data_IF_838628792343
#
_entry.id   IF_838628792343
#
_cell.length_a   1.000
_cell.length_b   1.000
_cell.length_c   1.000
_cell.angle_alpha   90.00
_cell.angle_beta   90.00
_cell.angle_gamma   90.00
#
_symmetry.space_group_name_H-M   'P 1'
#
loop_
_entity.id
_entity.type
_entity.pdbx_description
1 polymer ?
#
# COMPACT_ATOMS: atom_id res chain seq x y z
N UNK A 1 -11.29 1.49 7.29
CA UNK A 1 -11.97 0.61 6.06
C UNK A 1 -12.72 -0.27 5.84
N UNK A 2 -13.10 -0.63 7.10
CA UNK A 2 -14.81 -1.43 6.94
C UNK A 2 -16.05 -0.87 6.69
N UNK A 3 -15.78 0.98 6.89
CA UNK A 3 -16.67 1.55 6.92
C UNK A 3 -16.75 2.29 5.51
N UNK A 4 -16.27 2.37 4.69
CA UNK A 4 -16.00 3.04 3.58
C UNK A 4 -17.33 2.07 2.49
N UNK A 5 -18.50 2.21 2.01
CA UNK A 5 -18.94 1.71 0.74
C UNK A 5 -18.33 0.50 -0.21
N UNK A 6 -17.15 1.64 -0.97
CA UNK A 6 -16.65 0.56 -1.44
C UNK A 6 -15.82 -0.53 -1.45
N UNK A 7 -15.44 -0.69 -0.06
CA UNK A 7 -14.40 -1.40 0.39
C UNK A 7 -15.11 -2.31 1.70
N UNK A 8 -16.17 -2.15 2.02
CA UNK A 8 -16.64 -2.79 3.37
C UNK A 8 -17.31 -4.03 2.29
N UNK A 9 -17.87 -4.38 1.40
CA UNK A 9 -18.33 -5.88 1.29
C UNK A 9 -16.81 -6.85 1.12
N UNK A 10 -16.12 -6.38 0.15
CA UNK A 10 -15.20 -7.10 -0.30
C UNK A 10 -13.91 -7.56 1.55
N UNK A 11 -13.82 -6.60 2.59
CA UNK A 11 -13.72 -6.60 3.88
C UNK A 11 -14.51 -7.55 4.20
N UNK A 12 -16.00 -7.72 4.58
CA UNK A 12 -17.11 -8.45 4.97
C UNK A 12 -16.56 -9.66 4.45
N UNK A 13 -16.21 -10.23 3.18
CA UNK A 13 -16.29 -11.29 2.59
C UNK A 13 -14.52 -11.80 2.61
N UNK A 14 -13.67 -11.01 3.51
CA UNK A 14 -12.34 -11.91 3.10
C UNK A 14 -11.90 -12.05 1.84
N UNK A 15 -12.04 -10.85 1.13
CA UNK A 15 -11.69 -10.83 0.02
C UNK A 15 -9.94 -10.35 -0.02
N UNK A 16 -9.00 -10.66 0.58
CA UNK A 16 -7.55 -10.45 0.53
C UNK A 16 -7.19 -10.83 -0.22
N UNK A 17 -6.07 -9.76 -0.55
CA UNK A 17 -5.51 -9.74 -1.93
C UNK A 17 -3.32 -9.82 -1.17
N UNK A 18 -2.63 -10.25 -1.58
CA UNK A 18 -1.40 -9.68 -1.96
C UNK A 18 -0.70 -8.69 -2.98
N UNK A 19 -0.50 -7.76 -2.91
CA UNK A 19 -0.16 -6.83 -4.24
C UNK A 19 1.86 -7.45 -4.14
N UNK A 20 2.56 -7.77 -4.82
CA UNK A 20 3.46 -7.83 -5.10
C UNK A 20 4.01 -6.49 -5.98
N UNK A 21 5.09 -5.53 -5.18
CA UNK A 21 6.14 -4.27 -6.03
C UNK A 21 7.13 -4.79 -5.54
N UNK A 22 8.22 -4.14 -6.47
CA UNK A 22 9.47 -3.85 -5.70
C UNK A 22 9.83 -2.50 -5.36
N UNK A 23 8.91 -1.57 -5.37
CA UNK A 23 8.69 -0.46 -4.66
C UNK A 23 7.36 0.37 -4.64
N UNK A 24 7.28 1.28 -3.73
CA UNK A 24 5.88 2.18 -3.45
C UNK A 24 7.23 3.61 -4.35
N UNK A 25 5.94 4.19 -4.55
CA UNK A 25 6.68 6.04 -4.91
C UNK A 25 6.05 6.81 -3.78
N UNK A 26 6.53 7.48 -3.69
CA UNK A 26 5.85 8.63 -2.77
C UNK A 26 6.47 9.82 -2.90
N UNK A 27 5.85 11.19 -3.03
CA UNK A 27 6.16 12.73 -3.14
C UNK A 27 7.44 13.32 -2.27
N UNK A 28 8.36 13.45 -2.15
CA UNK A 28 9.15 13.88 -1.24
C UNK A 28 9.16 15.41 -1.55
N UNK A 29 8.54 16.18 -0.45
CA UNK A 29 8.28 17.68 -0.83
C UNK A 29 9.52 18.22 0.47
N UNK A 30 10.36 17.79 1.01
CA UNK A 30 11.61 18.06 1.94
C UNK A 30 12.52 19.44 0.90
N UNK A 31 13.13 18.85 -0.30
CA UNK A 31 13.37 20.30 -1.04
C UNK A 31 12.66 21.36 -1.51
N UNK A 32 11.47 21.29 -0.84
CA UNK A 32 10.77 22.44 -1.49
C UNK A 32 9.74 22.16 -2.88
N UNK A 33 10.41 21.04 -3.77
CA UNK A 33 9.54 20.56 -5.04
C UNK A 33 9.42 19.03 -5.02
N UNK A 34 8.22 18.42 -5.77
CA UNK A 34 8.53 17.31 -5.41
C UNK A 34 9.84 16.60 -6.17
N UNK A 35 9.98 15.90 -5.39
CA UNK A 35 10.80 14.51 -5.62
C UNK A 35 10.15 12.96 -5.82
N UNK A 36 9.67 12.63 -6.43
CA UNK A 36 8.91 11.54 -6.97
C UNK A 36 10.61 10.11 -6.02
N UNK A 37 10.17 9.59 -4.99
CA UNK A 37 10.59 8.76 -4.13
C UNK A 37 10.45 7.77 -4.22
N UNK A 38 11.41 6.41 -4.35
CA UNK A 38 10.61 5.22 -4.05
C UNK A 38 11.35 4.60 -2.40
N UNK A 39 10.79 4.11 -2.16
CA UNK A 39 10.71 3.42 -1.07
C UNK A 39 10.36 1.73 -1.12
N UNK A 40 11.47 1.10 -1.10
CA UNK A 40 11.61 -0.34 -1.11
C UNK A 40 12.09 -1.09 -0.16
N UNK A 41 12.37 -2.12 0.04
CA UNK A 41 12.87 -3.38 1.13
C UNK A 41 14.35 -3.18 1.40
N UNK A 42 15.58 -2.82 1.85
CA UNK A 42 16.13 -3.05 2.74
C UNK A 42 17.17 -3.82 1.63
N UNK A 43 16.90 -5.38 1.88
CA UNK A 43 17.33 -6.51 1.63
C UNK A 43 17.38 -6.99 0.07
N UNK A 44 16.66 -5.81 -0.62
CA UNK A 44 16.23 -5.94 -2.38
C UNK A 44 15.34 -6.65 -2.45
N UNK A 45 14.38 -7.61 -1.56
CA UNK A 45 13.15 -8.29 -1.93
C UNK A 45 12.10 -7.42 -2.59
N UNK A 46 10.95 -8.40 -3.07
CA UNK A 46 10.18 -7.55 -3.32
C UNK A 46 9.11 -7.49 -2.19
N UNK A 47 8.46 -6.45 -1.89
CA UNK A 47 7.44 -6.20 -0.44
C UNK A 47 6.08 -6.51 -0.94
N UNK A 48 5.36 -7.63 -0.52
CA UNK A 48 3.90 -7.63 -0.36
C UNK A 48 3.02 -6.97 0.50
N UNK A 49 2.08 -6.09 -0.43
CA UNK A 49 1.35 -4.93 0.13
C UNK A 49 0.23 -5.96 0.47
N UNK A 50 -0.89 -5.97 1.46
CA UNK A 50 -2.03 -6.42 1.79
C UNK A 50 -2.75 -5.08 1.09
N UNK A 51 -3.71 -5.86 0.58
CA UNK A 51 -4.95 -5.41 -0.35
C UNK A 51 -6.21 -6.19 -0.34
N UNK A 52 -7.01 -5.17 -0.74
CA UNK A 52 -8.39 -6.15 -1.38
C UNK A 52 -8.75 -6.64 -2.55
N UNK A 53 -9.59 -7.29 -3.11
CA UNK A 53 -9.96 -7.57 -4.38
C UNK A 53 -11.57 -7.44 -4.65
N UNK A 54 -12.12 -7.49 -5.54
CA UNK A 54 -13.72 -7.26 -5.70
C UNK A 54 -13.70 -7.88 -7.11
N UNK A 55 -14.90 -8.21 -6.94
CA UNK A 55 -15.22 -8.90 -8.71
C UNK A 55 -17.02 -8.34 -8.81
N UNK A 56 -17.14 -7.98 -10.27
CA UNK A 56 -18.30 -7.03 -10.46
C UNK A 56 -18.39 -7.65 -11.96
N UNK A 57 -19.43 -8.45 -12.05
CA UNK A 57 -20.25 -8.55 -13.40
C UNK A 57 -21.11 -7.40 -14.06
N UNK A 58 -20.41 -7.16 -15.92
CA UNK A 58 -20.62 -5.69 -15.83
C UNK A 58 -21.76 -6.34 -16.86
N UNK A 59 -22.72 -5.00 -17.39
CA UNK A 59 -23.86 -5.72 -18.48
C UNK A 59 -23.26 -5.99 -19.47
N UNK A 60 -22.02 -5.88 -19.93
CA UNK A 60 -21.74 -6.97 -21.18
C UNK A 60 -21.95 -8.39 -20.83
N UNK A 61 -21.96 -8.73 -19.57
CA UNK A 61 -21.39 -10.11 -18.89
C UNK A 61 -19.99 -10.41 -18.44
N UNK A 62 -19.38 -9.61 -19.21
CA UNK A 62 -17.96 -9.53 -18.31
C UNK A 62 -17.62 -9.58 -17.06
N UNK A 63 -16.56 -9.80 -16.37
CA UNK A 63 -16.10 -10.07 -15.01
C UNK A 63 -15.16 -9.08 -14.87
N UNK A 64 -15.62 -8.01 -14.45
CA UNK A 64 -14.34 -6.98 -13.70
C UNK A 64 -13.54 -7.45 -12.62
N UNK A 65 -12.93 -7.63 -12.49
CA UNK A 65 -11.90 -8.13 -11.23
C UNK A 65 -11.00 -6.52 -10.98
N UNK A 66 -11.25 -6.00 -9.93
CA UNK A 66 -10.78 -5.15 -9.10
C UNK A 66 -9.98 -5.01 -7.94
N UNK A 67 -8.92 -4.30 -7.58
CA UNK A 67 -7.90 -4.85 -6.24
C UNK A 67 -7.38 -2.81 -5.81
N UNK A 68 -7.60 -3.11 -4.48
CA UNK A 68 -6.40 -2.14 -3.87
C UNK A 68 -5.72 -2.44 -2.74
N UNK A 69 -4.91 -1.40 -2.39
CA UNK A 69 -4.04 -1.55 -1.56
C UNK A 69 -4.42 -0.97 -0.38
N UNK A 70 -4.12 -1.74 0.91
CA UNK A 70 -4.75 -0.93 2.39
C UNK A 70 -3.58 0.07 2.80
N UNK A 71 -3.88 0.97 3.46
CA UNK A 71 -2.83 2.08 4.25
C UNK A 71 -3.25 2.14 5.40
N UNK A 72 -2.41 2.61 5.90
CA UNK A 72 -2.79 2.78 7.95
C UNK A 72 -1.73 4.02 7.65
N UNK A 73 -2.04 4.83 8.65
CA UNK A 73 -1.35 6.77 9.26
C UNK A 73 0.08 6.18 9.63
N UNK A 74 0.58 7.17 9.34
CA UNK A 74 2.18 7.04 9.53
C UNK A 74 2.45 8.52 9.37
N UNK A 75 1.95 9.26 9.89
CA UNK A 75 2.67 10.58 10.69
C UNK A 75 3.50 10.29 11.63
N UNK A 76 3.69 9.41 12.96
CA UNK A 76 4.84 8.97 13.56
C UNK A 76 6.14 8.20 12.86
N UNK A 77 5.38 7.35 12.17
CA UNK A 77 6.40 6.83 11.47
C UNK A 77 7.98 7.21 10.82
N UNK A 78 8.92 6.44 11.18
CA UNK A 78 10.58 7.37 10.85
C UNK A 78 10.45 7.40 9.60
N UNK A 79 10.70 6.22 9.00
CA UNK A 79 10.63 6.88 7.56
C UNK A 79 9.30 7.68 6.78
N UNK A 80 8.39 6.88 6.87
CA UNK A 80 6.73 7.17 5.75
C UNK A 80 6.37 9.44 6.59
N UNK A 81 7.05 9.44 7.23
CA UNK A 81 6.31 10.90 7.70
C UNK A 81 6.71 11.79 7.08
N UNK A 82 7.88 12.02 6.40
CA UNK A 82 8.54 12.54 5.57
C UNK A 82 7.98 13.04 3.90
N UNK A 83 6.87 11.92 3.53
CA UNK A 83 6.69 12.14 2.29
C UNK A 83 5.25 12.00 2.46
N UNK A 84 4.42 12.77 1.24
CA UNK A 84 3.08 13.36 0.71
C UNK A 84 3.08 14.50 1.08
N UNK A 85 2.26 15.76 0.57
CA UNK A 85 2.22 17.11 0.60
C UNK A 85 2.36 17.72 2.37
N UNK A 86 2.94 18.82 2.66
CA UNK A 86 2.94 19.42 3.66
C UNK A 86 1.94 19.46 4.10
N UNK A 87 1.14 19.36 5.57
CA UNK A 87 -0.26 19.33 5.62
C UNK A 87 -0.88 18.79 5.77
N UNK A 88 -0.68 17.31 5.10
CA UNK A 88 -1.88 16.39 4.92
C UNK A 88 -1.58 15.20 5.89
N UNK A 89 -2.47 14.56 6.25
CA UNK A 89 -2.15 12.78 6.88
C UNK A 89 -1.21 12.33 6.04
N UNK A 90 0.17 11.74 7.05
CA UNK A 90 0.48 11.14 6.43
C UNK A 90 0.29 9.30 6.35
N UNK A 91 0.48 8.75 5.36
CA UNK A 91 0.06 7.26 5.04
C UNK A 91 1.45 6.28 4.71
N UNK A 92 0.94 5.50 4.63
CA UNK A 92 1.53 4.29 4.06
C UNK A 92 1.28 2.90 3.98
N UNK A 93 1.15 2.19 2.83
CA UNK A 93 0.90 1.17 2.76
C UNK A 93 1.09 -0.06 3.83
N UNK A 94 -0.15 -0.52 3.76
CA UNK A 94 0.28 -1.86 4.58
C UNK A 94 1.52 -2.52 3.77
N UNK A 95 2.18 -2.92 4.25
CA UNK A 95 3.41 -4.04 4.05
C UNK A 95 3.48 -5.50 4.71
N UNK A 96 3.02 -6.55 4.36
CA UNK A 96 3.66 -7.72 5.04
C UNK A 96 4.80 -8.34 5.31
N UNK A 97 5.14 -8.66 7.03
CA UNK A 97 6.49 -9.97 6.57
C UNK A 97 5.77 -10.53 5.98
N UNK A 98 6.67 -11.77 4.98
CA UNK A 98 6.55 -12.90 4.38
C UNK A 98 6.17 -13.57 5.14
N UNK A 99 6.09 -14.03 6.57
CA UNK A 99 5.39 -15.20 7.45
C UNK A 99 3.85 -14.79 7.30
N UNK A 100 3.35 -13.98 7.69
CA UNK A 100 2.09 -13.25 7.46
C UNK A 100 1.43 -13.80 5.99
N UNK A 101 2.16 -14.14 4.66
CA UNK A 101 1.05 -14.10 3.66
C UNK A 101 0.00 -14.94 3.67
N UNK A 102 0.24 -15.93 4.25
CA UNK A 102 -1.06 -17.57 4.73
C UNK A 102 -1.65 -17.06 5.31
N UNK A 103 -1.35 -16.26 6.56
CA UNK A 103 -2.11 -15.78 7.59
C UNK A 103 -3.07 -14.78 6.90
N UNK A 104 -2.54 -13.49 6.25
CA UNK A 104 -3.36 -12.19 5.55
C UNK A 104 -4.60 -13.22 4.37
N UNK A 105 -3.93 -13.83 3.61
CA UNK A 105 -4.91 -14.64 2.35
C UNK A 105 -5.98 -15.54 3.67
N UNK A 106 -5.78 -16.10 4.35
CA UNK A 106 -6.77 -16.82 5.02
C UNK A 106 -7.34 -16.29 6.25
N UNK A 107 -7.25 -14.77 6.54
CA UNK A 107 -7.54 -14.15 7.33
C UNK A 107 -9.00 -14.02 7.61
N UNK A 108 -9.74 -14.73 8.60
CA UNK A 108 -11.44 -14.22 9.00
C UNK A 108 -11.59 -12.41 8.76
N UNK A 109 -12.51 -11.92 8.07
CA UNK A 109 -12.63 -10.39 8.23
C UNK A 109 -12.72 -9.88 9.51
N UNK A 110 -12.73 -10.55 10.92
CA UNK A 110 -12.58 -10.25 12.28
C UNK A 110 -11.01 -10.01 12.86
N UNK A 111 -9.88 -10.54 12.00
CA UNK A 111 -8.40 -10.73 12.47
C UNK A 111 -7.99 -9.73 11.34
N UNK A 112 -8.77 -9.62 10.01
CA UNK A 112 -8.08 -8.29 8.84
C UNK A 112 -7.55 -7.24 9.78
N UNK A 113 -8.13 -6.26 10.82
CA UNK A 113 -7.65 -5.31 11.31
C UNK A 113 -6.25 -5.63 12.15
N UNK A 114 -5.75 -6.97 12.48
CA UNK A 114 -4.30 -7.40 13.15
C UNK A 114 -3.13 -6.91 12.61
N UNK A 115 -3.43 -6.86 11.11
CA UNK A 115 -2.50 -6.56 10.04
C UNK A 115 -2.11 -5.03 9.73
N UNK A 116 -3.18 -4.28 10.01
CA UNK A 116 -2.65 -3.11 9.96
C UNK A 116 -2.10 -2.39 10.91
N UNK A 117 -0.81 -2.56 10.28
CA UNK A 117 0.23 -2.36 11.34
C UNK A 117 1.32 -1.74 10.16
N UNK A 118 2.17 -0.55 10.99
CA UNK A 118 3.36 -0.14 10.36
C UNK A 118 4.25 -1.00 10.12
N UNK A 119 5.31 -0.90 9.04
CA UNK A 119 6.33 -2.17 8.66
C UNK A 119 7.64 -1.33 8.92
N UNK A 120 8.48 -2.03 10.08
CA UNK A 120 9.44 -1.11 10.27
C UNK A 120 10.79 -0.16 9.79
N UNK A 121 10.72 0.82 9.42
CA UNK A 121 11.44 1.67 8.99
C UNK A 121 12.79 1.06 8.96
N UNK A 122 13.71 0.61 9.69
CA UNK A 122 14.53 0.31 9.49
C UNK A 122 15.01 -0.74 8.41
N UNK A 123 13.90 -1.39 8.14
CA UNK A 123 13.77 -2.77 6.84
C UNK A 123 13.54 -1.62 5.54
N UNK A 124 13.37 -0.69 5.74
CA UNK A 124 12.92 0.07 4.15
C UNK A 124 14.19 0.92 4.01
N UNK A 125 14.14 1.28 2.63
CA UNK A 125 15.63 2.68 2.09
C UNK A 125 14.93 3.13 0.91
N UNK A 126 14.80 4.80 1.55
CA UNK A 126 14.31 5.55 0.16
C UNK A 126 15.12 6.30 -1.00
N UNK A 127 15.02 5.96 -2.22
CA UNK A 127 16.24 6.39 -3.26
C UNK A 127 14.99 7.58 -4.00
N UNK A 128 15.42 8.48 -4.05
CA UNK A 128 15.22 9.54 -5.11
C UNK A 128 14.85 8.90 -6.70
N UNK A 129 13.95 9.38 -7.13
CA UNK A 129 13.87 9.04 -8.77
C UNK A 129 13.14 10.18 -9.50
N UNK A 130 13.84 11.47 -9.42
CA UNK A 130 13.66 12.47 -10.20
C UNK A 130 13.22 12.43 -11.73
N UNK A 131 13.55 11.45 -12.71
CA UNK A 131 12.89 11.51 -13.70
C UNK A 131 12.10 10.75 -13.97
N UNK A 132 11.50 9.92 -13.05
CA UNK A 132 10.21 9.25 -12.97
C UNK A 132 9.06 10.20 -13.43
N UNK A 133 8.20 9.78 -14.69
CA UNK A 133 7.14 10.65 -15.53
C UNK A 133 7.74 11.46 -16.23
N UNK A 134 9.10 12.11 -16.11
CA UNK A 134 9.56 12.78 -17.53
C UNK A 134 9.06 12.31 -18.75
N UNK A 135 8.42 12.52 -19.51
CA UNK A 135 8.58 12.33 -21.24
C UNK A 135 9.92 12.57 -21.80
N UNK A 136 10.69 11.57 -21.79
CA UNK A 136 11.82 11.83 -22.41
C UNK A 136 10.97 12.46 -24.14
N UNK A 137 12.12 13.68 -24.48
CA UNK A 137 11.58 14.10 -25.59
C UNK A 137 12.52 13.87 -26.75
#
# INVERSE_FOLDING_TARGET
MAEKPSFRDAWRKGQHCIVPVEAVVEPDWRSGKVVPTKIKRKDGLPMGIAGLWASKRLDSGEELLSFTMLTVNADDHELFKHFHKPGDEKRMVVILHEHQYDEWLSAPPAKSMEFMKQFPAHMLISVPDPERGKRKR
#
